data_IF_285659912795
#
_entry.id   IF_285659912795
#
_cell.length_a   1.000
_cell.length_b   1.000
_cell.length_c   1.000
_cell.angle_alpha   90.00
_cell.angle_beta   90.00
_cell.angle_gamma   90.00
#
_symmetry.space_group_name_H-M   'P 1'
#
loop_
_entity.id
_entity.type
_entity.pdbx_description
1 polymer ?
#
# COMPACT_ATOMS: atom_id res chain seq x y z
N UNK A 1 5.85 -1.07 -20.99
CA UNK A 1 6.10 -0.84 -19.73
C UNK A 1 5.22 -0.31 -19.18
N UNK A 2 5.12 -0.45 -17.68
CA UNK A 2 4.36 -0.59 -16.76
C UNK A 2 5.00 0.12 -15.53
N UNK A 3 4.65 0.93 -14.81
CA UNK A 3 5.14 1.31 -13.68
C UNK A 3 4.14 0.77 -12.45
N UNK A 4 4.72 0.46 -11.24
CA UNK A 4 4.22 0.45 -10.20
C UNK A 4 4.87 1.54 -8.87
N UNK A 5 3.46 2.16 -8.16
CA UNK A 5 3.56 3.35 -7.35
C UNK A 5 3.01 2.56 -6.24
N UNK A 6 4.30 3.37 -5.06
CA UNK A 6 3.65 2.20 -3.58
C UNK A 6 3.37 3.38 -2.83
N UNK A 7 2.23 3.57 -1.91
CA UNK A 7 2.12 4.53 -0.95
C UNK A 7 1.85 3.92 0.24
N UNK A 8 2.66 4.18 1.22
CA UNK A 8 2.67 3.50 2.56
C UNK A 8 2.09 5.05 3.74
N UNK A 9 0.96 4.39 4.24
CA UNK A 9 0.55 6.20 4.81
C UNK A 9 0.15 5.32 6.24
N UNK A 10 -0.21 6.06 7.61
CA UNK A 10 -0.05 5.85 8.86
C UNK A 10 -1.75 5.05 8.37
N UNK A 11 -2.62 4.75 7.74
CA UNK A 11 -4.16 4.22 7.81
C UNK A 11 -3.89 2.70 7.02
N UNK A 12 -2.97 2.76 5.96
CA UNK A 12 -2.65 1.34 4.88
C UNK A 12 -1.69 1.92 3.66
N UNK A 13 -1.61 0.55 2.84
CA UNK A 13 -0.82 0.89 2.14
C UNK A 13 -1.59 0.96 0.95
N UNK A 14 -1.12 1.43 -0.17
CA UNK A 14 -1.82 1.68 -1.86
C UNK A 14 -0.60 1.49 -2.70
N UNK A 15 -1.42 0.75 -2.99
CA UNK A 15 -0.42 0.10 -4.79
C UNK A 15 -1.56 0.74 -5.93
N UNK A 16 -0.44 0.86 -6.92
CA UNK A 16 -1.28 1.53 -8.07
C UNK A 16 -0.30 0.74 -9.83
N UNK A 17 -1.11 0.54 -10.67
CA UNK A 17 -0.15 0.45 -11.97
C UNK A 17 -0.71 1.58 -12.84
N UNK A 18 0.61 2.03 -13.44
CA UNK A 18 0.30 3.11 -14.35
C UNK A 18 1.19 2.34 -15.75
N UNK A 19 0.64 3.21 -16.60
CA UNK A 19 1.51 3.35 -18.02
C UNK A 19 1.73 4.55 -18.36
N UNK A 20 3.01 4.33 -18.92
CA UNK A 20 4.24 5.62 -18.72
C UNK A 20 3.08 6.71 -19.95
N UNK A 21 3.14 7.90 -19.34
CA UNK A 21 2.51 9.05 -19.98
C UNK A 21 0.90 8.81 -20.13
N UNK A 22 0.58 8.04 -19.36
CA UNK A 22 -0.65 7.77 -19.41
C UNK A 22 -1.94 8.04 -17.87
N UNK A 23 -2.12 7.02 -17.55
CA UNK A 23 -3.59 6.95 -16.71
C UNK A 23 -3.02 5.52 -15.79
N UNK A 24 -3.74 5.52 -14.55
CA UNK A 24 -3.52 4.58 -13.56
C UNK A 24 -4.68 3.30 -14.46
N UNK A 25 -3.68 2.15 -14.39
CA UNK A 25 -4.54 0.94 -15.15
C UNK A 25 -4.94 0.45 -13.75
N UNK A 26 -4.70 0.01 -12.75
CA UNK A 26 -5.24 -0.78 -11.25
C UNK A 26 -4.70 0.26 -10.09
N UNK A 27 -5.44 0.00 -9.05
CA UNK A 27 -4.77 0.59 -7.77
C UNK A 27 -6.17 -0.55 -6.80
N UNK A 28 -5.02 -0.79 -5.76
CA UNK A 28 -5.73 -1.67 -4.77
C UNK A 28 -5.25 -1.00 -3.26
N UNK A 29 -5.91 -1.14 -2.44
CA UNK A 29 -5.61 -0.71 -1.03
C UNK A 29 -5.61 -1.41 0.23
N UNK A 30 -4.53 -1.73 1.03
CA UNK A 30 -4.50 -2.55 1.91
C UNK A 30 -4.65 -2.04 3.60
N UNK A 31 -5.76 -1.78 4.05
CA UNK A 31 -5.76 -0.94 5.60
C UNK A 31 -4.61 -2.16 7.04
N UNK A 32 -4.53 -0.85 7.64
CA UNK A 32 -3.49 -1.15 8.60
C UNK A 32 -3.92 -0.62 9.76
N UNK A 33 -3.98 -0.88 11.17
CA UNK A 33 -4.13 -0.15 12.24
C UNK A 33 -2.82 0.14 13.03
N UNK A 34 -2.81 1.39 13.42
CA UNK A 34 -1.57 2.17 14.23
C UNK A 34 -1.94 1.80 15.91
N UNK A 35 -0.74 1.79 16.15
CA UNK A 35 -0.89 1.55 17.39
C UNK A 35 -0.58 2.64 18.52
N UNK A 36 -1.21 3.24 19.57
CA UNK A 36 -0.82 4.31 20.11
C UNK A 36 -0.55 4.41 21.40
N UNK A 37 0.32 3.95 22.26
CA UNK A 37 1.14 3.31 23.17
C UNK A 37 0.51 4.19 24.37
N UNK A 38 0.83 5.41 23.52
CA UNK A 38 0.92 6.84 24.85
C UNK A 38 0.60 7.87 23.97
N UNK A 39 -0.09 9.00 24.57
CA UNK A 39 -0.86 10.32 23.80
C UNK A 39 0.46 10.94 23.48
N UNK A 40 -0.06 11.20 22.07
CA UNK A 40 0.55 11.72 20.64
C UNK A 40 1.54 11.27 20.20
N UNK A 41 2.16 9.68 20.64
CA UNK A 41 2.87 8.92 20.12
C UNK A 41 1.57 7.91 19.11
N UNK A 42 2.42 7.80 17.59
CA UNK A 42 1.72 6.74 16.77
C UNK A 42 2.91 5.63 16.30
N UNK A 43 2.77 4.15 16.28
CA UNK A 43 3.54 3.39 16.05
C UNK A 43 2.71 2.57 15.31
N UNK A 44 3.63 2.41 13.96
CA UNK A 44 3.39 1.02 13.03
C UNK A 44 3.83 -0.20 13.29
N UNK A 45 3.82 -1.48 12.95
CA UNK A 45 4.38 -2.82 13.27
C UNK A 45 4.74 -2.83 11.53
N UNK A 46 5.68 -2.96 11.79
CA UNK A 46 6.66 -3.56 10.03
C UNK A 46 6.09 -4.30 9.59
N UNK A 47 6.11 -5.29 10.19
CA UNK A 47 5.30 -6.73 9.99
C UNK A 47 4.06 -6.08 9.43
N UNK A 48 3.32 -5.95 9.98
CA UNK A 48 1.80 -5.53 9.28
C UNK A 48 1.98 -4.21 8.25
N UNK A 49 2.67 -3.69 8.19
CA UNK A 49 2.97 -2.79 7.01
C UNK A 49 3.75 -3.30 5.75
N UNK A 50 4.39 -4.60 5.85
CA UNK A 50 4.97 -5.15 4.79
C UNK A 50 4.11 -6.46 4.75
N UNK A 51 3.40 -6.46 5.84
CA UNK A 51 2.10 -7.64 4.90
C UNK A 51 1.46 -6.86 3.80
N UNK A 52 0.74 -5.69 4.22
CA UNK A 52 -0.29 -5.00 3.62
C UNK A 52 0.30 -4.79 2.63
N UNK A 53 1.80 -4.73 2.01
CA UNK A 53 2.53 -3.70 0.84
C UNK A 53 2.31 -5.01 0.10
N UNK A 54 2.73 -6.32 0.60
CA UNK A 54 2.88 -7.73 0.13
C UNK A 54 1.45 -8.41 -0.46
N UNK A 55 0.19 -7.58 0.08
CA UNK A 55 -1.08 -8.20 -0.11
C UNK A 55 -1.36 -7.02 -1.44
N UNK A 56 -1.29 -5.79 -1.31
CA UNK A 56 -1.01 -5.07 -2.72
C UNK A 56 -0.98 -5.28 -3.76
N UNK A 57 0.60 -6.03 -4.08
CA UNK A 57 1.06 -6.21 -4.93
C UNK A 57 0.49 -7.64 -5.79
N UNK A 58 0.26 -8.69 -4.75
CA UNK A 58 -0.69 -9.75 -5.04
C UNK A 58 -2.14 -9.12 -5.65
N UNK A 59 -2.44 -8.31 -5.09
CA UNK A 59 -4.19 -8.36 -5.62
C UNK A 59 -3.78 -7.30 -7.10
N UNK A 60 -2.74 -6.73 -7.07
CA UNK A 60 -2.58 -6.25 -8.65
C UNK A 60 -2.09 -7.38 -9.69
N UNK A 61 -1.10 -8.13 -9.43
CA UNK A 61 -0.82 -9.62 -10.29
C UNK A 61 -1.71 -10.16 -10.68
N UNK A 62 -3.28 -9.88 -10.17
CA UNK A 62 -4.43 -10.56 -10.13
C UNK A 62 -5.25 -9.65 -11.37
N UNK A 63 -4.84 -8.29 -11.27
CA UNK A 63 -5.60 -7.30 -11.87
C UNK A 63 -4.94 -7.19 -13.23
N UNK A 64 -3.95 -7.39 -13.34
CA UNK A 64 -3.26 -6.95 -14.27
C UNK A 64 -2.47 -7.99 -15.76
#
# INVERSE_FOLDING_TARGET
MQIIGIDVGTSGAKAAVFEPGRRMVACVREPYSCICPAKGLLELDPEEVWQAVVRCLKRLAGQA
#
